data_IF_628328704985
#
_entry.id   IF_628328704985
#
_cell.length_a   1.000
_cell.length_b   1.000
_cell.length_c   1.000
_cell.angle_alpha   90.00
_cell.angle_beta   90.00
_cell.angle_gamma   90.00
#
_symmetry.space_group_name_H-M   'P 1'
#
loop_
_entity.id
_entity.type
_entity.pdbx_description
1 polymer ?
#
# COMPACT_ATOMS: atom_id res chain seq x y z
N UNK A 1 -12.63 8.18 -6.10
CA UNK A 1 -11.91 8.53 -7.32
C UNK A 1 -12.07 7.14 -8.39
N UNK A 2 -11.96 5.69 -7.42
CA UNK A 2 -12.41 4.58 -8.39
C UNK A 2 -13.55 4.46 -8.68
N UNK A 3 -14.55 4.84 -8.00
CA UNK A 3 -15.64 4.73 -8.18
C UNK A 3 -16.07 6.34 -9.71
N UNK A 4 -15.36 7.11 -10.10
CA UNK A 4 -15.61 8.25 -10.94
C UNK A 4 -14.70 7.47 -12.20
N UNK A 5 -14.14 6.87 -12.16
CA UNK A 5 -13.15 6.15 -13.11
C UNK A 5 -14.06 5.35 -13.94
N UNK A 6 -14.76 4.26 -13.21
CA UNK A 6 -15.72 3.28 -13.17
C UNK A 6 -16.86 4.18 -14.39
N UNK A 7 -17.02 5.33 -13.87
CA UNK A 7 -17.98 5.80 -14.50
C UNK A 7 -17.81 6.60 -15.74
N UNK A 8 -16.23 6.44 -16.11
CA UNK A 8 -15.51 7.15 -17.37
C UNK A 8 -15.32 8.59 -17.32
N UNK A 9 -15.26 8.98 -16.38
CA UNK A 9 -15.06 10.28 -15.86
C UNK A 9 -13.55 10.78 -15.97
N UNK A 10 -12.59 10.21 -16.29
CA UNK A 10 -11.43 10.02 -16.55
C UNK A 10 -10.24 8.82 -16.14
N UNK A 11 -9.11 9.13 -15.51
CA UNK A 11 -7.95 7.97 -14.79
C UNK A 11 -8.37 8.31 -13.36
N UNK A 12 -7.71 7.26 -12.62
CA UNK A 12 -7.82 7.90 -11.38
C UNK A 12 -5.96 6.98 -11.00
N UNK A 13 -5.25 7.79 -9.98
CA UNK A 13 -3.60 7.27 -9.25
C UNK A 13 -4.84 6.95 -7.93
N UNK A 14 -4.77 6.02 -7.48
CA UNK A 14 -4.83 5.35 -6.54
C UNK A 14 -3.92 4.17 -5.95
N UNK A 15 -4.26 3.53 -4.63
CA UNK A 15 -3.12 2.46 -4.41
C UNK A 15 -4.40 1.14 -5.00
N UNK A 16 -3.40 -0.27 -5.23
CA UNK A 16 -3.59 -1.22 -6.14
C UNK A 16 -5.58 -1.78 -5.51
N UNK A 17 -4.82 -1.74 -3.96
CA UNK A 17 -6.24 -2.39 -3.11
C UNK A 17 -7.72 -1.79 -3.31
N UNK A 18 -7.50 -0.68 -3.76
CA UNK A 18 -8.83 0.41 -4.25
C UNK A 18 -9.22 -0.13 -5.12
N UNK A 19 -8.38 -0.31 -6.32
CA UNK A 19 -8.76 -0.37 -8.05
C UNK A 19 -8.93 -2.18 -7.90
N UNK A 20 -8.42 -3.24 -7.37
CA UNK A 20 -8.11 -4.68 -7.65
C UNK A 20 -9.88 -5.05 -8.19
N UNK A 21 -10.72 -4.77 -6.90
CA UNK A 21 -12.38 -5.97 -7.42
C UNK A 21 -12.23 -5.12 -8.71
N UNK A 22 -12.39 -3.92 -8.71
CA UNK A 22 -13.10 -3.16 -10.34
C UNK A 22 -12.09 -3.65 -11.57
N UNK A 23 -10.67 -3.86 -11.30
CA UNK A 23 -9.93 -4.08 -11.86
C UNK A 23 -10.49 -5.95 -12.39
N UNK A 24 -10.64 -6.29 -11.36
CA UNK A 24 -10.79 -8.42 -11.58
C UNK A 24 -12.32 -8.30 -12.22
N UNK A 25 -12.60 -7.58 -12.60
CA UNK A 25 -14.38 -7.36 -12.40
C UNK A 25 -14.69 -6.93 -13.69
N UNK A 26 -13.35 -6.65 -14.51
CA UNK A 26 -12.88 -5.53 -16.16
C UNK A 26 -13.93 -4.36 -16.16
N UNK A 27 -14.25 -3.98 -15.13
CA UNK A 27 -15.09 -2.10 -15.26
C UNK A 27 -13.53 -1.23 -15.20
N UNK A 28 -12.40 -1.91 -15.05
CA UNK A 28 -11.06 -0.91 -14.88
C UNK A 28 -10.25 -1.37 -15.29
N UNK A 29 -8.98 -0.60 -16.07
CA UNK A 29 -8.04 -1.57 -16.21
C UNK A 29 -6.81 -0.54 -16.35
N UNK A 30 -5.64 -1.34 -15.74
CA UNK A 30 -4.49 -0.50 -15.42
C UNK A 30 -3.48 0.48 -16.54
N UNK A 31 -3.45 1.32 -16.47
CA UNK A 31 -2.53 2.23 -17.76
C UNK A 31 -1.25 3.06 -17.17
N UNK A 32 -0.20 2.77 -17.88
CA UNK A 32 1.26 3.54 -17.07
C UNK A 32 1.88 2.74 -16.31
N UNK A 33 1.62 1.88 -16.29
CA UNK A 33 2.05 0.67 -15.12
C UNK A 33 3.77 1.44 -15.13
N UNK A 34 4.30 1.30 -16.18
CA UNK A 34 5.86 1.70 -16.07
C UNK A 34 6.30 2.69 -15.39
N UNK A 35 5.42 3.81 -15.76
CA UNK A 35 5.54 4.99 -14.39
C UNK A 35 4.98 4.98 -13.28
N UNK A 36 4.60 3.98 -12.65
CA UNK A 36 4.13 3.61 -11.02
C UNK A 36 5.30 3.18 -10.50
N UNK A 37 6.03 3.67 -9.44
CA UNK A 37 7.18 3.58 -8.82
C UNK A 37 6.48 2.61 -7.64
N UNK A 38 7.42 1.12 -7.40
CA UNK A 38 6.88 0.22 -6.10
C UNK A 38 6.99 1.95 -5.09
N UNK A 39 5.77 1.83 -3.94
CA UNK A 39 5.83 2.86 -3.17
C UNK A 39 5.88 1.82 -2.12
N UNK A 40 7.00 2.56 -1.06
CA UNK A 40 7.56 1.71 -0.04
C UNK A 40 6.02 1.16 0.97
N UNK A 41 5.12 1.27 1.01
CA UNK A 41 3.78 1.11 1.56
C UNK A 41 3.83 0.91 2.63
N UNK A 42 3.35 0.80 4.02
CA UNK A 42 2.72 1.42 5.27
C UNK A 42 3.82 1.17 5.93
N UNK A 43 4.15 2.39 6.61
CA UNK A 43 4.89 2.63 7.86
C UNK A 43 4.37 2.67 9.17
N UNK A 44 4.95 1.93 10.43
CA UNK A 44 4.28 1.73 11.86
C UNK A 44 5.01 2.96 12.51
N UNK A 45 4.67 3.99 12.62
CA UNK A 45 5.50 4.96 13.11
C UNK A 45 4.94 4.93 14.89
N UNK A 46 6.09 5.03 15.68
CA UNK A 46 6.28 4.91 17.06
C UNK A 46 7.36 5.80 17.72
N UNK A 47 6.85 6.15 19.09
CA UNK A 47 8.27 7.53 19.41
C UNK A 47 9.21 6.82 20.34
N UNK A 48 10.36 6.93 19.48
CA UNK A 48 11.71 6.24 19.73
C UNK A 48 12.21 6.66 21.15
N UNK A 49 11.72 6.35 22.58
CA UNK A 49 12.08 6.04 23.40
C UNK A 49 12.62 5.09 23.79
N UNK A 50 14.38 4.38 23.47
CA UNK A 50 14.56 3.57 24.31
C UNK A 50 14.50 2.43 24.81
N UNK A 51 13.01 1.96 25.20
CA UNK A 51 12.52 0.85 25.68
C UNK A 51 11.29 0.71 25.26
N UNK A 52 10.94 -0.22 23.82
CA UNK A 52 9.47 -0.32 23.54
C UNK A 52 8.90 -1.32 24.22
N UNK A 53 7.64 -0.67 24.76
CA UNK A 53 6.90 -1.69 25.62
C UNK A 53 6.86 -3.13 25.02
N UNK A 54 6.42 -4.11 25.85
CA UNK A 54 6.78 -5.63 25.36
C UNK A 54 5.46 -5.70 24.53
N UNK A 55 4.30 -5.07 25.08
CA UNK A 55 3.06 -5.02 24.18
C UNK A 55 2.88 -4.66 23.20
N UNK A 56 3.67 -3.50 22.63
CA UNK A 56 3.59 -3.21 20.96
C UNK A 56 4.99 -3.68 20.82
N UNK A 57 5.84 -4.54 21.16
CA UNK A 57 7.17 -4.84 20.21
C UNK A 57 6.37 -6.44 20.10
N UNK A 58 5.22 -7.19 20.96
CA UNK A 58 4.59 -8.33 20.44
C UNK A 58 3.91 -7.80 19.40
N UNK A 59 2.97 -7.02 19.29
CA UNK A 59 2.40 -6.30 18.00
C UNK A 59 3.36 -5.92 16.75
N UNK A 60 4.17 -5.30 17.23
CA UNK A 60 5.07 -5.23 15.64
C UNK A 60 5.31 -6.67 15.18
N UNK A 61 5.81 -7.74 16.02
CA UNK A 61 6.38 -8.72 15.49
C UNK A 61 5.62 -9.71 14.71
N UNK A 62 4.20 -9.24 15.27
CA UNK A 62 2.52 -9.78 14.96
C UNK A 62 2.37 -8.83 13.30
N UNK A 63 2.30 -8.01 13.34
CA UNK A 63 2.87 -6.98 12.30
C UNK A 63 3.79 -7.68 11.17
N UNK A 64 4.85 -7.82 11.37
CA UNK A 64 6.28 -8.31 10.48
C UNK A 64 5.42 -9.27 10.21
N UNK A 65 4.78 -10.54 10.63
CA UNK A 65 4.80 -11.33 10.29
C UNK A 65 3.29 -12.25 9.00
N UNK A 66 2.34 -11.22 9.13
CA UNK A 66 1.26 -10.53 8.48
C UNK A 66 2.11 -9.81 7.36
N UNK A 67 3.21 -9.25 7.32
CA UNK A 67 3.47 -8.35 6.20
C UNK A 67 4.40 -9.51 4.94
N UNK A 68 4.04 -9.72 3.87
CA UNK A 68 4.72 -10.19 2.67
C UNK A 68 5.85 -9.57 2.04
N UNK A 69 6.87 -9.97 2.43
CA UNK A 69 8.46 -9.16 1.64
C UNK A 69 8.38 -7.89 1.98
N UNK A 70 10.08 -7.65 2.32
CA UNK A 70 10.74 -6.51 2.96
C UNK A 70 10.95 -5.58 1.21
N UNK A 71 10.49 -4.54 1.62
CA UNK A 71 10.85 -3.64 0.40
C UNK A 71 11.71 -2.81 0.36
N UNK A 72 12.74 -3.06 -0.22
CA UNK A 72 14.20 -2.18 -0.51
C UNK A 72 14.23 -1.01 -0.36
N UNK A 73 14.01 -0.33 0.52
CA UNK A 73 14.20 1.60 0.60
C UNK A 73 15.58 1.58 -0.10
N UNK A 74 14.72 1.84 -1.54
CA UNK A 74 16.07 2.78 -2.27
C UNK A 74 16.04 4.24 -1.42
N UNK A 75 17.06 4.58 -0.96
CA UNK A 75 17.50 5.97 -0.48
C UNK A 75 18.39 6.39 -1.72
N UNK A 76 17.51 7.73 -1.97
CA UNK A 76 18.02 8.61 -3.38
C UNK A 76 18.90 9.42 -2.58
#
# INVERSE_FOLDING_TARGET
>A
MVKAAIQGMGIAYVPDFYAEAAIKDGLLETILGDWCPAEPGLALYYSGHRQVPAVLRAFIDLLKETQPSPVEIQEQ
#
